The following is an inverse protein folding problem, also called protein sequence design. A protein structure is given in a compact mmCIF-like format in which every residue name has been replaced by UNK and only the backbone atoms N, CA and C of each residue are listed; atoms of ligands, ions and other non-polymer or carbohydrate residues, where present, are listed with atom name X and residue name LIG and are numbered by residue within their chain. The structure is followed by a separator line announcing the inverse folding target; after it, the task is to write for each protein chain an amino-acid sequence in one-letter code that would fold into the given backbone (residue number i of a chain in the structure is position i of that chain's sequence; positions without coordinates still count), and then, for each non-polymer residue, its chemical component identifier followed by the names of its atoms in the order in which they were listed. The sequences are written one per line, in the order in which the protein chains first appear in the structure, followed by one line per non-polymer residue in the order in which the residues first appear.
data_IF_249735255188
#
_entry.id   IF_249735255188
#
_cell.length_a   1.000
_cell.length_b   1.000
_cell.length_c   1.000
_cell.angle_alpha   90.00
_cell.angle_beta   90.00
_cell.angle_gamma   90.00
#
_symmetry.space_group_name_H-M   'P 1'
#
loop_
_entity.id
_entity.type
_entity.pdbx_description
1 polymer ?
#
# COMPACT_ATOMS: atom_id res chain seq x y z
N UNK A 1 -19.60 15.96 -10.09
CA UNK A 1 -20.30 15.70 -8.92
C UNK A 1 -19.44 15.95 -7.47
N UNK A 2 -19.90 16.73 -6.59
CA UNK A 2 -19.71 17.38 -5.42
C UNK A 2 -18.83 15.91 -4.68
N UNK A 3 -18.37 15.87 -3.98
CA UNK A 3 -17.84 14.70 -3.46
C UNK A 3 -17.37 15.02 -1.81
N UNK A 4 -17.78 14.25 -0.93
CA UNK A 4 -17.60 14.27 0.69
C UNK A 4 -16.64 13.39 0.75
N UNK A 5 -15.04 13.63 1.44
CA UNK A 5 -14.08 13.53 2.26
C UNK A 5 -13.72 13.24 3.43
N UNK A 6 -13.78 11.90 4.10
CA UNK A 6 -14.30 12.36 5.02
C UNK A 6 -12.65 10.72 6.03
N UNK A 7 -11.47 11.34 6.52
CA UNK A 7 -10.35 10.45 6.75
C UNK A 7 -9.54 11.79 7.86
N UNK A 8 -9.42 10.55 9.21
CA UNK A 8 -8.96 10.86 9.97
C UNK A 8 -9.65 12.36 10.89
N UNK A 9 -9.07 13.40 11.09
CA UNK A 9 -9.69 14.65 11.54
C UNK A 9 -10.31 15.07 10.42
N UNK A 10 -9.87 15.91 9.33
CA UNK A 10 -10.30 16.06 7.96
C UNK A 10 -11.67 15.95 7.59
N UNK A 11 -12.58 16.61 7.82
CA UNK A 11 -14.11 16.27 7.06
C UNK A 11 -14.25 17.68 5.97
N UNK A 12 -13.86 17.46 4.73
CA UNK A 12 -14.85 17.87 3.77
C UNK A 12 -16.14 17.23 3.27
N UNK A 13 -17.20 18.21 4.14
CA UNK A 13 -18.63 17.72 3.90
C UNK A 13 -19.03 18.77 2.64
N UNK A 14 -19.38 18.08 1.84
CA UNK A 14 -20.20 18.92 0.94
C UNK A 14 -21.44 18.25 0.45
N UNK A 15 -22.37 18.85 0.35
CA UNK A 15 -23.85 18.19 -0.02
C UNK A 15 -23.68 17.01 -1.36
N UNK A 16 -23.31 15.90 -0.80
CA UNK A 16 -22.67 15.08 -1.82
C UNK A 16 -23.36 13.95 -2.13
N UNK A 17 -23.88 13.07 -3.16
CA UNK A 17 -24.23 11.69 -3.11
C UNK A 17 -22.93 10.44 -3.35
N UNK A 18 -21.64 11.09 -3.20
CA UNK A 18 -20.97 10.50 -3.34
C UNK A 18 -19.66 10.83 -2.37
N UNK A 19 -19.16 9.50 -1.88
CA UNK A 19 -18.57 9.82 -0.25
C UNK A 19 -17.49 8.90 -0.41
N UNK A 20 -16.67 9.28 -0.11
CA UNK A 20 -14.78 8.59 0.21
C UNK A 20 -14.84 8.70 1.45
N UNK A 21 -14.46 7.21 2.10
CA UNK A 21 -14.32 7.26 3.24
C UNK A 21 -13.47 6.71 3.97
N UNK A 22 -12.65 6.32 5.03
CA UNK A 22 -12.55 5.06 6.01
C UNK A 22 -13.35 4.34 6.83
N UNK A 23 -12.89 3.15 6.13
CA UNK A 23 -13.85 2.18 7.08
C UNK A 23 -14.43 2.55 8.56
N UNK A 24 -13.56 3.23 9.43
CA UNK A 24 -14.05 4.21 10.90
C UNK A 24 -15.29 4.49 10.78
N UNK A 25 -15.32 5.40 9.48
CA UNK A 25 -15.90 6.38 9.69
C UNK A 25 -17.68 5.84 9.03
N UNK A 26 -17.76 4.94 8.20
CA UNK A 26 -18.52 4.66 7.77
C UNK A 26 -19.17 3.44 9.05
N UNK A 27 -18.97 3.25 10.64
CA UNK A 27 -19.80 2.94 11.65
C UNK A 27 -20.76 3.94 12.09
N UNK A 28 -20.58 5.00 11.88
CA UNK A 28 -21.68 6.25 12.18
C UNK A 28 -22.75 6.66 11.15
N UNK A 29 -22.90 5.85 10.01
CA UNK A 29 -23.46 5.73 9.11
C UNK A 29 -25.22 4.41 9.41
N UNK A 30 -26.19 4.38 9.14
CA UNK A 30 -27.15 3.47 9.40
C UNK A 30 -28.19 3.85 8.32
N UNK A 31 -28.61 2.59 7.74
CA UNK A 31 -29.46 2.87 6.68
C UNK A 31 -29.39 3.63 5.39
N UNK A 32 -28.03 4.33 5.13
CA UNK A 32 -27.92 5.48 4.19
C UNK A 32 -27.82 5.02 2.65
N UNK A 33 -26.46 4.72 2.69
CA UNK A 33 -25.70 4.16 1.76
C UNK A 33 -26.83 2.92 0.45
N UNK A 34 -26.96 3.74 -0.60
CA UNK A 34 -27.54 2.39 -1.68
C UNK A 34 -26.94 2.04 -2.36
N UNK A 35 -24.82 2.08 -2.06
CA UNK A 35 -24.14 1.04 -2.37
C UNK A 35 -22.91 1.65 -1.72
N UNK A 36 -22.25 0.65 -0.95
CA UNK A 36 -20.83 0.42 -0.60
C UNK A 36 -20.06 0.09 -0.88
N UNK A 37 -18.84 0.33 -1.48
CA UNK A 37 -17.77 0.12 -2.10
C UNK A 37 -16.84 -0.49 -1.31
N UNK A 38 -16.07 -1.48 -0.73
CA UNK A 38 -14.92 -1.65 0.10
C UNK A 38 -13.45 -2.33 -0.40
N UNK A 39 -12.45 -1.28 -0.74
CA UNK A 39 -11.51 -1.53 -1.38
C UNK A 39 -10.81 -2.24 -0.69
N UNK A 40 -9.70 -2.93 -0.73
CA UNK A 40 -8.67 -3.99 -0.07
C UNK A 40 -9.16 -4.58 0.99
N UNK A 41 -10.41 -5.43 0.93
CA UNK A 41 -11.01 -5.84 1.82
C UNK A 41 -10.72 -6.89 2.95
N UNK A 42 -9.47 -7.76 2.06
CA UNK A 42 -8.59 -8.58 2.96
C UNK A 42 -7.55 -7.64 3.62
N UNK A 43 -7.52 -6.46 3.86
CA UNK A 43 -6.30 -6.04 4.16
C UNK A 43 -6.91 -5.15 5.85
N UNK A 44 -5.94 -4.93 6.65
CA UNK A 44 -6.11 -4.24 7.91
C UNK A 44 -6.11 -2.78 7.77
N UNK A 45 -7.16 -2.51 8.20
CA UNK A 45 -7.83 -3.23 9.36
C UNK A 45 -8.98 -3.67 9.38
N UNK A 46 -9.67 -3.68 7.95
CA UNK A 46 -10.90 -4.42 7.33
C UNK A 46 -11.13 -5.57 8.16
N UNK A 47 -10.27 -6.53 7.97
CA UNK A 47 -10.31 -8.03 7.27
C UNK A 47 -10.16 -8.86 9.30
N UNK A 48 -10.56 -9.48 9.50
CA UNK A 48 -10.92 -9.63 11.08
C UNK A 48 -11.35 -8.83 11.99
N UNK A 49 -11.97 -7.32 11.29
CA UNK A 49 -12.49 -6.40 13.09
C UNK A 49 -13.93 -6.60 12.40
N UNK A 50 -15.17 -7.36 13.20
CA UNK A 50 -16.56 -7.54 13.14
C UNK A 50 -17.30 -6.09 13.43
N UNK A 51 -16.59 -5.25 14.01
CA UNK A 51 -17.65 -3.69 13.96
C UNK A 51 -17.41 -3.45 12.53
N UNK A 52 -15.89 -3.56 12.02
CA UNK A 52 -16.03 -2.50 11.04
C UNK A 52 -16.83 -3.51 9.60
N UNK A 53 -16.99 -4.72 9.95
CA UNK A 53 -17.74 -6.03 9.06
C UNK A 53 -19.05 -5.21 9.10
N UNK A 54 -19.98 -5.13 10.51
CA UNK A 54 -20.82 -4.80 10.90
C UNK A 54 -21.61 -3.65 10.45
N UNK A 55 -20.20 -2.32 10.50
CA UNK A 55 -20.62 -1.00 10.39
C UNK A 55 -21.10 -1.28 8.77
N UNK A 56 -20.14 -1.80 8.13
CA UNK A 56 -20.54 -1.80 6.55
C UNK A 56 -21.76 -1.97 6.34
N UNK A 57 -22.29 -3.20 6.77
CA UNK A 57 -23.61 -4.04 6.65
C UNK A 57 -24.68 -3.01 6.80
N UNK A 58 -24.44 -2.30 8.23
CA UNK A 58 -25.85 -1.35 8.83
C UNK A 58 -26.11 -0.08 8.27
N UNK A 59 -24.39 0.30 7.82
CA UNK A 59 -24.72 1.49 6.55
C UNK A 59 -25.44 1.43 5.60
N UNK A 60 -25.67 0.44 4.99
CA UNK A 60 -26.52 0.29 3.76
C UNK A 60 -27.95 -0.32 4.03
N UNK A 61 -28.41 0.61 3.21
CA UNK A 61 -30.22 0.40 2.97
C UNK A 61 -30.80 -0.94 2.72
N UNK A 62 -31.97 -1.10 2.88
CA UNK A 62 -32.35 -2.70 2.87
C UNK A 62 -32.35 -3.15 1.64
N UNK A 63 -32.65 -2.21 0.18
CA UNK A 63 -31.75 -3.07 -0.54
C UNK A 63 -30.76 -2.44 -1.46
N UNK A 64 -29.74 -2.16 -0.03
CA UNK A 64 -28.34 -1.63 -0.61
C UNK A 64 -27.49 -2.24 -1.22
N UNK A 65 -26.73 -1.92 -2.35
CA UNK A 65 -25.46 -3.37 -2.50
C UNK A 65 -24.30 -2.97 -1.76
N UNK A 66 -23.27 -4.28 -1.19
CA UNK A 66 -22.13 -4.11 -0.39
C UNK A 66 -20.90 -4.85 -1.67
N UNK A 67 -20.39 -4.17 -2.44
CA UNK A 67 -18.88 -4.83 -2.61
C UNK A 67 -18.13 -4.71 -2.54
N UNK A 68 -17.04 -5.71 -2.49
CA UNK A 68 -15.79 -5.89 -2.00
C UNK A 68 -14.84 -5.93 -3.56
N UNK A 69 -13.74 -5.03 -3.12
CA UNK A 69 -12.86 -5.26 -3.87
C UNK A 69 -11.26 -5.70 -3.40
N UNK A 70 -10.50 -6.62 -4.26
CA UNK A 70 -9.48 -6.90 -3.63
C UNK A 70 -8.53 -7.93 -4.83
N UNK A 71 -7.67 -7.73 -4.73
CA UNK A 71 -6.47 -8.34 -5.79
C UNK A 71 -6.35 -10.15 -5.29
N UNK A 72 -6.57 -10.27 -3.78
CA UNK A 72 -5.95 -11.87 -3.27
C UNK A 72 -7.03 -12.02 -1.99
N UNK A 73 -8.70 -12.09 -2.19
CA UNK A 73 -9.51 -12.36 -1.45
C UNK A 73 -9.17 -13.77 -0.85
N UNK A 74 -9.36 -13.66 0.41
CA UNK A 74 -9.63 -14.44 1.00
C UNK A 74 -10.66 -15.88 0.75
N UNK A 75 -10.68 -16.78 1.17
CA UNK A 75 -11.78 -18.09 0.52
C UNK A 75 -12.99 -17.81 2.02
N UNK A 76 -13.05 -17.10 2.72
CA UNK A 76 -13.41 -16.46 4.21
C UNK A 76 -14.42 -15.45 2.95
N UNK A 77 -13.94 -14.45 2.73
CA UNK A 77 -14.40 -13.30 1.74
C UNK A 77 -15.44 -14.06 0.32
N UNK A 78 -14.42 -14.99 -0.12
CA UNK A 78 -15.32 -15.65 -1.21
C UNK A 78 -16.55 -16.46 -0.89
N UNK A 79 -16.62 -17.02 0.24
CA UNK A 79 -17.89 -17.81 0.82
C UNK A 79 -19.43 -17.02 1.11
N UNK A 80 -18.86 -15.48 1.96
CA UNK A 80 -20.04 -15.01 1.93
C UNK A 80 -20.51 -13.50 1.23
N UNK A 81 -19.80 -13.66 -0.34
CA UNK A 81 -20.52 -13.16 -1.30
C UNK A 81 -21.14 -14.31 -2.33
N UNK A 82 -22.46 -13.32 -2.67
CA UNK A 82 -23.42 -13.63 -3.91
C UNK A 82 -22.71 -14.17 -5.22
N UNK A 83 -21.62 -13.33 -5.61
CA UNK A 83 -21.44 -13.08 -6.83
C UNK A 83 -20.07 -13.08 -6.96
N UNK A 84 -18.87 -13.65 -7.73
CA UNK A 84 -17.44 -12.92 -8.22
C UNK A 84 -16.95 -12.79 -9.68
N UNK A 85 -17.01 -11.54 -9.33
CA UNK A 85 -16.23 -10.69 -10.95
C UNK A 85 -15.22 -10.96 -11.04
N UNK A 86 -14.57 -11.34 -11.80
CA UNK A 86 -12.88 -12.04 -12.00
C UNK A 86 -12.38 -10.85 -13.41
N UNK A 87 -11.77 -10.24 -12.84
CA UNK A 87 -10.79 -8.90 -13.77
C UNK A 87 -9.73 -9.15 -13.88
N UNK A 88 -9.48 -10.16 -15.07
CA UNK A 88 -7.93 -10.90 -15.20
C UNK A 88 -7.14 -9.46 -15.87
N UNK A 89 -7.25 -8.42 -16.29
CA UNK A 89 -6.50 -7.60 -17.26
C UNK A 89 -6.95 -5.83 -16.45
N UNK A 90 -5.90 -5.49 -16.28
CA UNK A 90 -5.74 -4.24 -16.14
C UNK A 90 -5.99 -3.39 -16.63
N UNK A 91 -6.62 -1.98 -16.37
CA UNK A 91 -7.30 -1.41 -17.25
C UNK A 91 -6.62 -0.40 -18.54
N UNK A 92 -4.99 -0.53 -18.23
CA UNK A 92 -4.37 -0.37 -19.23
C UNK A 92 -3.61 -1.58 -20.33
N UNK A 93 -4.41 -2.78 -20.10
CA UNK A 93 -3.77 -3.72 -20.92
C UNK A 93 -2.41 -4.28 -21.12
N UNK A 94 -1.62 -3.86 -19.89
CA UNK A 94 -0.74 -4.19 -19.72
C UNK A 94 -0.51 -5.69 -18.74
N UNK A 95 0.13 -6.43 -18.85
CA UNK A 95 0.65 -7.84 -18.21
C UNK A 95 1.05 -7.04 -17.27
N UNK A 96 0.77 -7.87 -15.95
CA UNK A 96 1.20 -7.86 -14.34
C UNK A 96 2.82 -8.26 -14.68
N UNK A 97 3.72 -7.26 -14.09
CA UNK A 97 4.78 -7.62 -13.78
C UNK A 97 5.25 -8.98 -12.97
N UNK A 98 6.17 -9.83 -13.94
CA UNK A 98 6.37 -11.68 -13.06
C UNK A 98 7.31 -10.60 -12.21
N UNK A 99 7.45 -11.18 -10.45
CA UNK A 99 8.79 -11.22 -9.29
C UNK A 99 9.76 -12.06 -10.47
N UNK A 100 10.49 -12.06 -10.11
CA UNK A 100 11.87 -12.69 -9.59
C UNK A 100 12.37 -12.92 -8.84
N UNK A 101 12.17 -14.40 -8.34
CA UNK A 101 12.82 -14.73 -6.95
C UNK A 101 14.18 -15.25 -6.89
N UNK A 102 15.08 -14.82 -6.28
CA UNK A 102 16.45 -15.30 -6.33
C UNK A 102 16.50 -15.54 -4.52
N UNK A 103 17.28 -16.72 -4.46
CA UNK A 103 17.88 -17.36 -3.48
C UNK A 103 19.19 -17.31 -3.17
N UNK A 104 18.95 -16.62 -2.16
CA UNK A 104 20.75 -16.09 -1.14
C UNK A 104 21.01 -17.47 -0.25
N UNK A 105 22.45 -17.44 -0.09
CA UNK A 105 23.34 -18.55 0.46
C UNK A 105 23.14 -17.51 2.27
N UNK A 106 23.18 -16.64 2.52
CA UNK A 106 22.80 -15.47 3.78
C UNK A 106 21.67 -14.62 3.98
N UNK A 107 21.62 -14.51 5.23
CA UNK A 107 20.39 -13.38 5.53
C UNK A 107 20.67 -12.36 4.22
N UNK A 108 19.70 -11.61 3.58
CA UNK A 108 20.32 -10.29 2.73
C UNK A 108 19.61 -9.44 3.65
N UNK A 109 18.49 -9.38 4.63
CA UNK A 109 19.01 -8.03 5.53
C UNK A 109 20.19 -8.42 6.79
N UNK A 110 21.39 -9.26 6.71
CA UNK A 110 22.01 -8.89 7.53
C UNK A 110 23.39 -7.75 6.68
N UNK A 111 23.12 -6.55 6.70
CA UNK A 111 23.66 -5.50 6.16
C UNK A 111 25.50 -5.06 6.58
N UNK A 112 25.51 -6.38 7.83
CA UNK A 112 27.20 -6.39 8.12
C UNK A 112 27.98 -7.12 6.80
N UNK A 113 27.17 -7.98 6.13
CA UNK A 113 28.02 -8.64 5.12
C UNK A 113 27.48 -7.70 3.61
N UNK A 114 28.53 -8.02 2.82
CA UNK A 114 28.50 -7.49 1.43
C UNK A 114 27.58 -8.43 0.84
N UNK A 115 26.71 -7.75 0.08
CA UNK A 115 26.10 -8.30 -1.19
C UNK A 115 26.36 -7.95 -2.19
N UNK A 116 27.86 -8.65 -3.05
CA UNK A 116 27.37 -8.30 -4.57
C UNK A 116 26.24 -8.27 -5.38
N UNK A 117 25.30 -8.90 -5.38
CA UNK A 117 24.23 -9.14 -6.01
C UNK A 117 23.38 -7.83 -6.03
N UNK A 118 23.25 -7.72 -4.61
CA UNK A 118 22.21 -6.49 -4.51
C UNK A 118 22.66 -4.97 -4.47
N UNK A 119 24.02 -4.88 -4.45
CA UNK A 119 24.72 -4.02 -4.94
C UNK A 119 24.85 -4.05 -6.55
N UNK A 120 24.56 -4.84 -7.22
CA UNK A 120 24.72 -4.78 -9.18
C UNK A 120 23.11 -5.12 -9.35
N UNK A 121 22.38 -5.40 -8.57
CA UNK A 121 21.13 -4.70 -8.69
C UNK A 121 20.73 -3.86 -8.98
N UNK A 122 20.96 -3.00 -7.97
CA UNK A 122 20.27 -1.38 -7.45
C UNK A 122 21.29 -0.63 -8.48
N UNK A 123 22.32 -1.22 -8.75
CA UNK A 123 23.02 -0.14 -9.83
C UNK A 123 22.62 -0.22 -11.21
N UNK A 124 22.17 -1.59 -11.79
CA UNK A 124 21.50 -1.90 -12.82
C UNK A 124 20.23 -1.14 -13.00
N UNK A 125 19.91 -1.10 -12.14
CA UNK A 125 18.47 -0.38 -12.06
C UNK A 125 18.65 0.90 -11.91
N UNK A 126 19.24 1.75 -11.10
CA UNK A 126 19.72 2.90 -11.79
C UNK A 126 20.07 3.42 -12.58
N UNK A 127 21.21 2.96 -13.40
CA UNK A 127 21.83 2.92 -14.94
C UNK A 127 20.22 3.16 -15.83
N UNK A 128 19.51 2.30 -15.51
CA UNK A 128 18.17 2.79 -16.46
C UNK A 128 17.58 3.62 -16.40
N UNK A 129 17.89 4.69 -15.45
CA UNK A 129 16.77 5.68 -14.60
C UNK A 129 15.39 5.27 -13.75
N UNK A 130 15.66 4.22 -12.85
CA UNK A 130 14.46 3.74 -12.02
C UNK A 130 15.10 3.86 -11.40
N UNK A 131 13.79 4.56 -10.48
CA UNK A 131 13.96 4.63 -8.69
C UNK A 131 13.69 3.10 -8.04
N UNK A 132 14.13 2.70 -7.18
CA UNK A 132 14.14 1.30 -6.68
C UNK A 132 13.27 1.60 -4.92
N UNK A 133 12.56 1.11 -4.64
CA UNK A 133 11.92 0.88 -3.42
C UNK A 133 12.31 -0.80 -2.38
N UNK A 134 12.91 -0.39 -1.88
CA UNK A 134 13.63 -2.10 -0.83
C UNK A 134 12.68 -1.78 0.42
N UNK A 135 11.77 -2.75 0.64
CA UNK A 135 11.11 -3.33 1.87
C UNK A 135 12.37 -4.10 2.70
N UNK A 136 12.23 -3.38 3.50
CA UNK A 136 12.65 -4.48 5.17
C UNK A 136 11.79 -5.05 5.78
N UNK A 137 11.98 -6.03 6.73
CA UNK A 137 11.04 -6.54 8.06
C UNK A 137 10.64 -6.15 8.84
N UNK A 138 11.66 -4.84 9.01
CA UNK A 138 11.59 -4.11 10.88
C UNK A 138 12.28 -2.37 10.72
N UNK A 139 11.34 -1.90 11.30
CA UNK A 139 12.11 -0.56 11.20
C UNK A 139 13.43 -0.12 11.60
N UNK A 140 14.34 -0.93 12.52
CA UNK A 140 15.79 -0.70 13.01
C UNK A 140 16.93 -1.01 11.58
N UNK A 141 16.11 -2.10 10.80
CA UNK A 141 17.15 -1.83 9.48
C UNK A 141 16.82 -0.70 8.37
N UNK A 142 15.84 -0.47 8.57
CA UNK A 142 15.81 1.00 7.58
C UNK A 142 17.74 1.60 7.77
N UNK A 143 17.55 2.36 8.79
CA UNK A 143 18.82 3.00 8.72
C UNK A 143 19.89 2.36 8.25
N UNK A 144 20.24 0.74 9.32
CA UNK A 144 21.07 -0.22 8.51
C UNK A 144 21.32 -0.20 7.09
N UNK A 145 20.10 -0.20 6.87
CA UNK A 145 20.13 -0.59 5.16
C UNK A 145 20.61 0.89 4.56
N UNK A 146 20.58 2.03 4.66
CA UNK A 146 20.59 3.25 4.23
C UNK A 146 21.83 3.64 4.20
N UNK A 147 22.52 3.07 5.21
CA UNK A 147 23.76 3.39 6.23
C UNK A 147 25.14 2.13 5.23
N UNK A 148 23.85 1.05 4.52
CA UNK A 148 24.87 0.18 3.54
C UNK A 148 25.17 0.42 2.52
N UNK A 149 23.92 0.97 1.73
CA UNK A 149 23.82 1.32 0.30
C UNK A 149 24.26 2.00 0.39
N UNK A 150 24.50 3.30 0.90
CA UNK A 150 25.83 4.54 1.30
C UNK A 150 27.12 4.34 0.83
N UNK A 151 27.70 3.30 1.32
CA UNK A 151 28.86 2.43 1.60
C UNK A 151 28.86 1.91 -0.11
N UNK A 152 28.24 1.54 -0.51
CA UNK A 152 28.55 0.45 -1.62
C UNK A 152 27.93 0.86 -2.76
N UNK A 153 27.14 2.26 -2.92
CA UNK A 153 26.53 2.89 -3.70
C UNK A 153 27.23 4.19 -3.86
N UNK A 154 27.60 4.70 -5.48
CA UNK A 154 27.39 6.00 -5.74
C UNK A 154 27.26 7.24 -4.62
N UNK A 155 28.13 8.25 -4.51
CA UNK A 155 27.73 9.47 -3.43
C UNK A 155 26.29 10.22 -4.36
N UNK A 156 26.30 9.87 -5.87
CA UNK A 156 25.64 10.81 -6.38
C UNK A 156 24.37 10.45 -6.41
N UNK A 157 24.20 9.15 -5.49
CA UNK A 157 22.75 8.57 -5.78
C UNK A 157 21.90 8.84 -4.05
N UNK A 158 20.85 9.28 -4.48
CA UNK A 158 20.00 9.78 -3.37
C UNK A 158 19.27 8.76 -2.64
N UNK A 159 19.73 8.53 -1.16
CA UNK A 159 19.21 6.71 -0.80
C UNK A 159 18.29 7.67 1.01
N UNK A 160 17.54 7.28 0.86
CA UNK A 160 16.41 7.57 2.26
C UNK A 160 15.66 6.72 2.72
N UNK A 161 15.01 6.75 3.91
CA UNK A 161 14.23 5.66 4.39
C UNK A 161 12.87 6.09 4.96
N UNK A 162 11.72 5.44 5.32
CA UNK A 162 10.71 6.14 5.20
C UNK A 162 9.95 4.79 6.35
N UNK A 163 9.13 5.15 7.51
CA UNK A 163 8.56 3.97 8.67
C UNK A 163 6.87 4.66 8.70
N UNK A 164 6.20 4.16 9.43
CA UNK A 164 4.88 4.48 9.95
C UNK A 164 5.39 5.78 10.83
N UNK A 165 5.97 5.79 11.68
CA UNK A 165 6.29 6.69 12.89
C UNK A 165 7.05 8.13 12.25
N UNK A 166 7.13 8.05 11.22
CA UNK A 166 8.40 9.20 10.59
C UNK A 166 7.86 10.46 10.32
N UNK A 167 7.87 11.30 11.04
CA UNK A 167 7.02 12.58 10.94
C UNK A 167 7.23 13.05 9.43
N UNK A 168 8.33 12.82 8.75
CA UNK A 168 8.37 13.45 7.41
C UNK A 168 8.12 12.66 6.67
N UNK A 169 7.35 11.68 6.53
CA UNK A 169 6.76 10.98 5.93
C UNK A 169 6.55 11.53 4.06
N UNK A 170 5.42 11.99 4.79
CA UNK A 170 4.80 12.40 3.14
C UNK A 170 6.21 13.14 2.69
N UNK A 171 6.53 14.23 2.80
CA UNK A 171 7.22 14.98 1.98
C UNK A 171 8.40 13.42 1.76
N UNK A 172 9.11 12.80 2.52
CA UNK A 172 9.93 11.73 1.66
C UNK A 172 9.60 10.93 0.72
N UNK A 173 7.89 10.59 0.74
CA UNK A 173 7.29 9.84 -0.55
C UNK A 173 7.23 11.08 -1.55
N UNK A 174 6.42 12.63 -1.25
CA UNK A 174 6.69 13.38 -2.06
C UNK A 174 8.14 13.33 -2.79
N UNK A 175 9.34 13.36 -2.64
CA UNK A 175 10.46 13.81 -3.00
C UNK A 175 10.65 12.43 -3.48
N UNK A 176 10.38 11.16 -3.50
CA UNK A 176 10.71 9.99 -4.08
C UNK A 176 9.86 10.06 -5.37
N UNK A 177 8.61 10.51 -5.46
CA UNK A 177 7.60 10.59 -6.36
C UNK A 177 8.75 12.10 -7.25
N UNK A 178 8.39 12.70 -7.17
CA UNK A 178 9.43 13.74 -7.69
C UNK A 178 11.04 13.72 -8.47
N UNK A 179 11.30 12.42 -7.70
CA UNK A 179 12.92 11.71 -8.45
C UNK A 179 14.08 12.66 -7.82
N UNK A 180 13.56 12.97 -6.68
CA UNK A 180 14.76 13.77 -5.78
C UNK A 180 15.46 12.48 -4.71
N UNK A 181 14.70 11.12 -4.87
CA UNK A 181 14.93 10.23 -4.04
C UNK A 181 15.22 8.98 -5.15
N UNK A 182 16.20 8.50 -4.78
CA UNK A 182 16.53 7.37 -6.54
C UNK A 182 16.19 5.59 -5.71
N UNK A 183 16.71 5.75 -4.12
CA UNK A 183 16.69 4.57 -3.81
C UNK A 183 15.81 4.73 -2.16
N UNK A 184 14.40 4.13 -2.37
CA UNK A 184 13.28 4.66 -0.96
C UNK A 184 13.35 3.23 -0.13
N UNK A 185 13.73 3.27 1.46
CA UNK A 185 13.78 1.72 2.26
C UNK A 185 12.55 2.04 3.07
N UNK A 186 12.01 0.90 3.00
CA UNK A 186 10.72 1.04 3.92
C UNK A 186 10.69 -0.33 4.33
N UNK A 187 9.36 -0.41 5.45
CA UNK A 187 8.86 -1.66 5.80
C UNK A 187 7.33 -1.03 5.02
N UNK A 188 6.85 -2.24 5.56
CA UNK A 188 4.87 -2.92 4.03
C UNK A 188 4.13 -1.71 4.88
N UNK A 189 4.21 -0.57 5.17
CA UNK A 189 3.80 0.92 5.27
C UNK A 189 3.18 0.95 3.55
N UNK A 190 4.71 0.97 2.90
CA UNK A 190 4.23 1.21 1.55
C UNK A 190 3.74 0.16 0.90
N UNK A 191 3.32 -1.29 0.66
CA UNK A 191 3.47 -2.21 0.40
C UNK A 191 1.93 -1.86 -0.34
N UNK A 192 0.69 -1.19 -0.03
CA UNK A 192 -0.42 -1.38 -0.62
C UNK A 192 -1.03 0.35 -0.94
N UNK A 193 0.38 1.09 -1.01
CA UNK A 193 -0.10 2.96 -1.97
C UNK A 193 0.34 3.47 -0.61
#
# INVERSE_FOLDING_TARGET
YPISILHGEEKILEESNFYIMTTHQLVKYYTYFDIVIIDEVDAFPYSGDECLENGAKTSLKDDGVLVFLSATPSEIVKSSVYEVIKIPIRYHRYLLPVPKIKIEKHDVFDFSRKSRFLEKFIQEKLKKDRRTLIFVPEIGMCETAVLYFKKCISEEIMIDFVYSGDENRSEKIQKFYNREIDVLITTTILERG
#
